data_IF_096544233370
#
_entry.id   IF_096544233370
#
_cell.length_a   1.000
_cell.length_b   1.000
_cell.length_c   1.000
_cell.angle_alpha   90.00
_cell.angle_beta   90.00
_cell.angle_gamma   90.00
#
_symmetry.space_group_name_H-M   'P 1'
#
loop_
_entity.id
_entity.type
_entity.pdbx_description
1 polymer ?
#
# COMPACT_ATOMS: atom_id res chain seq x y z
N UNK A 1 3.78 0.71 -18.77
CA UNK A 1 3.57 -0.98 -17.80
C UNK A 1 2.29 -1.19 -17.48
N UNK A 2 2.04 -2.05 -17.31
CA UNK A 2 0.14 -2.38 -16.84
C UNK A 2 0.64 -2.91 -15.57
N UNK A 3 -0.08 -1.83 -14.19
CA UNK A 3 -0.38 -2.14 -12.81
C UNK A 3 -1.15 -2.80 -12.56
N UNK A 4 -1.30 -3.78 -11.45
CA UNK A 4 -2.15 -4.01 -10.81
C UNK A 4 -3.15 -3.59 -10.47
N UNK A 5 -3.17 -2.35 -9.63
CA UNK A 5 -4.09 -1.08 -9.41
C UNK A 5 -4.73 -0.67 -10.44
N UNK A 6 -4.54 -1.04 -12.02
CA UNK A 6 -4.88 -0.38 -12.79
C UNK A 6 -5.83 -1.76 -13.48
N UNK A 7 -5.98 -2.79 -13.21
CA UNK A 7 -6.56 -4.24 -13.47
C UNK A 7 -7.73 -4.29 -12.46
N UNK A 8 -8.09 -3.63 -11.15
CA UNK A 8 -9.12 -3.69 -10.70
C UNK A 8 -8.99 -2.44 -9.73
N UNK A 9 -10.29 -1.97 -10.07
CA UNK A 9 -10.47 -0.73 -8.98
C UNK A 9 -11.40 -0.94 -8.11
N UNK A 10 -11.53 -0.28 -6.78
CA UNK A 10 -12.90 -0.33 -5.93
C UNK A 10 -13.96 0.35 -6.35
N UNK A 11 -14.00 0.69 -7.54
CA UNK A 11 -15.28 1.62 -8.39
C UNK A 11 -15.44 -0.14 -9.03
N UNK A 12 -14.64 -0.78 -9.57
CA UNK A 12 -14.82 -2.33 -10.51
C UNK A 12 -15.35 -3.30 -9.61
N UNK A 13 -15.35 -3.28 -8.36
CA UNK A 13 -15.62 -4.42 -7.15
C UNK A 13 -16.68 -3.21 -6.74
N UNK A 14 -17.19 -2.43 -6.32
CA UNK A 14 -18.22 -1.85 -5.80
C UNK A 14 -19.73 -1.99 -7.18
N UNK A 15 -19.36 -1.80 -8.99
CA UNK A 15 -20.03 -2.14 -9.63
C UNK A 15 -20.48 -3.78 -9.81
N UNK A 16 -19.81 -4.46 -9.21
CA UNK A 16 -19.69 -5.54 -9.66
C UNK A 16 -20.87 -6.07 -8.26
N UNK A 17 -21.27 -5.60 -7.19
CA UNK A 17 -21.86 -5.80 -6.32
C UNK A 17 -21.13 -6.34 -5.34
N UNK A 18 -19.54 -6.34 -5.30
CA UNK A 18 -18.80 -6.86 -4.27
C UNK A 18 -18.81 -5.91 -3.25
N UNK A 19 -19.06 -6.35 -1.91
CA UNK A 19 -18.95 -5.91 -0.84
C UNK A 19 -17.46 -5.86 -0.24
N UNK A 20 -17.00 -4.49 -0.33
CA UNK A 20 -15.68 -3.67 0.08
C UNK A 20 -15.95 -3.07 1.84
N UNK A 21 -15.03 -4.07 3.08
CA UNK A 21 -15.09 -3.37 4.33
C UNK A 21 -15.31 -1.49 4.94
N UNK A 22 -16.23 -1.22 4.65
CA UNK A 22 -16.38 0.05 5.06
C UNK A 22 -15.53 0.55 6.13
N UNK A 23 -15.33 -0.15 7.45
CA UNK A 23 -14.85 0.42 8.28
C UNK A 23 -13.84 -1.01 8.57
N UNK A 24 -12.44 -0.83 7.91
CA UNK A 24 -11.07 -1.58 8.42
C UNK A 24 -10.94 -0.78 9.72
N UNK A 25 -10.63 -1.71 10.69
CA UNK A 25 -10.17 -0.77 11.80
C UNK A 25 -9.28 0.05 11.48
N UNK A 26 -8.61 1.30 11.77
CA UNK A 26 -7.54 2.05 11.13
C UNK A 26 -5.87 1.66 11.24
N UNK A 27 -5.72 -0.06 11.57
CA UNK A 27 -4.57 -0.47 11.51
C UNK A 27 -4.61 -1.61 10.92
N UNK A 28 -5.83 -1.94 10.04
CA UNK A 28 -6.27 -3.76 9.56
C UNK A 28 -5.79 -2.52 7.76
N UNK A 29 -5.04 -3.23 7.02
CA UNK A 29 -4.58 -2.89 5.90
C UNK A 29 -5.84 -3.46 5.00
N UNK A 30 -6.68 -2.39 4.48
CA UNK A 30 -7.70 -3.09 3.54
C UNK A 30 -7.43 -2.89 2.18
N UNK A 31 -6.67 -2.15 1.70
CA UNK A 31 -5.74 -2.58 0.23
C UNK A 31 -4.15 -2.25 1.40
N UNK A 32 -3.59 -3.09 0.17
CA UNK A 32 -1.80 -2.71 -0.03
C UNK A 32 -1.30 -3.24 -1.62
N UNK A 33 -0.73 -2.04 -2.15
CA UNK A 33 -0.01 -1.97 -3.36
C UNK A 33 1.24 -1.97 -3.43
N UNK A 34 1.60 -2.66 -4.36
CA UNK A 34 3.09 -2.33 -4.53
C UNK A 34 3.48 -2.28 -6.14
N UNK A 35 3.99 -1.15 -6.30
CA UNK A 35 4.78 -0.81 -7.81
C UNK A 35 5.72 0.01 -8.07
N UNK A 36 6.25 -0.89 -9.67
CA UNK A 36 7.44 -0.08 -9.47
C UNK A 36 7.56 1.93 -10.46
N UNK A 37 8.44 2.61 -9.38
CA UNK A 37 8.80 3.85 -10.00
C UNK A 37 9.74 4.26 -10.98
N UNK A 38 9.89 5.23 -11.95
CA UNK A 38 11.00 5.41 -12.48
C UNK A 38 12.09 6.14 -11.85
N UNK A 39 12.09 6.16 -10.84
CA UNK A 39 12.77 7.74 -10.05
C UNK A 39 13.81 7.15 -9.24
N UNK A 40 13.68 5.46 -8.67
CA UNK A 40 14.63 4.82 -8.13
C UNK A 40 15.67 4.36 -8.39
N UNK A 41 16.69 4.74 -8.79
CA UNK A 41 17.95 3.86 -9.20
C UNK A 41 18.52 3.41 -8.20
N UNK A 42 18.47 2.73 -7.46
CA UNK A 42 18.64 1.71 -6.43
C UNK A 42 18.82 0.48 -7.23
N UNK A 43 18.91 -0.71 -7.04
CA UNK A 43 19.08 -1.87 -7.25
C UNK A 43 17.70 -2.96 -6.52
N UNK A 44 16.78 -3.35 -7.20
CA UNK A 44 15.69 -4.33 -6.79
C UNK A 44 16.35 -5.91 -6.83
N UNK A 45 15.85 -5.42 -5.29
CA UNK A 45 17.20 -7.03 -4.76
C UNK A 45 16.28 -7.90 -3.85
N UNK A 46 14.86 -8.52 -4.92
CA UNK A 46 13.56 -9.33 -4.06
C UNK A 46 13.96 -10.29 -4.66
N UNK A 47 13.34 -11.59 -3.96
CA UNK A 47 13.19 -13.11 -4.51
C UNK A 47 11.91 -13.06 -5.56
N UNK A 48 11.35 -12.50 -5.47
CA UNK A 48 9.81 -12.44 -6.63
C UNK A 48 10.27 -11.59 -7.93
N UNK A 49 11.53 -11.26 -7.94
CA UNK A 49 11.94 -11.55 -9.69
C UNK A 49 12.06 -12.72 -10.30
N UNK A 50 11.60 -13.80 -9.50
CA UNK A 50 11.22 -14.83 -9.88
C UNK A 50 9.29 -14.75 -10.06
N UNK A 51 8.94 -15.02 -10.95
CA UNK A 51 7.25 -15.36 -11.31
C UNK A 51 6.17 -14.95 -10.08
N UNK A 52 5.60 -13.79 -10.23
CA UNK A 52 4.75 -13.24 -9.01
C UNK A 52 3.37 -14.24 -8.83
N UNK A 53 3.07 -14.63 -7.90
CA UNK A 53 1.89 -14.90 -7.46
C UNK A 53 0.73 -14.40 -6.41
N UNK A 54 -0.39 -14.37 -6.38
CA UNK A 54 -1.02 -13.40 -6.02
C UNK A 54 -1.37 -13.63 -4.38
N UNK A 55 -0.66 -14.54 -3.86
CA UNK A 55 -0.91 -15.45 -2.71
C UNK A 55 0.18 -15.11 -1.97
N UNK A 56 1.40 -14.79 -2.43
CA UNK A 56 3.03 -14.60 -2.23
C UNK A 56 3.56 -13.08 -2.04
N UNK A 57 4.64 -13.03 -2.61
CA UNK A 57 4.82 -11.43 -2.83
C UNK A 57 5.09 -11.57 -3.98
N UNK A 58 4.93 -10.20 -4.62
CA UNK A 58 5.02 -9.92 -6.15
C UNK A 58 5.52 -8.32 -5.98
N UNK A 59 6.12 -7.98 -7.06
CA UNK A 59 6.85 -6.81 -7.69
C UNK A 59 5.54 -5.49 -7.76
N UNK A 60 4.62 -5.47 -8.26
CA UNK A 60 3.51 -5.46 -9.21
C UNK A 60 2.48 -6.11 -8.47
N UNK A 61 1.33 -5.80 -7.35
CA UNK A 61 0.67 -6.75 -6.07
C UNK A 61 -0.46 -5.61 -6.15
N UNK A 62 -1.87 -6.04 -6.03
CA UNK A 62 -2.93 -5.09 -5.22
C UNK A 62 -3.87 -6.29 -4.56
N UNK A 63 -3.62 -5.94 -2.96
CA UNK A 63 -4.18 -6.91 -1.82
C UNK A 63 -6.12 -5.74 -1.68
N UNK A 64 -6.47 -6.83 -1.51
CA UNK A 64 -7.93 -6.23 -0.97
C UNK A 64 -8.19 -7.24 0.09
N UNK A 65 -8.52 -6.41 1.57
CA UNK A 65 -9.35 -7.21 2.58
C UNK A 65 -11.24 -6.72 2.15
N UNK A 66 -11.46 -7.56 2.36
CA UNK A 66 -13.27 -7.40 2.07
C UNK A 66 -14.25 -8.06 3.15
N UNK A 67 -15.21 -7.84 3.05
CA UNK A 67 -16.34 -8.32 3.84
C UNK A 67 -17.34 -8.85 3.15
N UNK A 68 -18.26 -9.85 4.37
CA UNK A 68 -19.33 -10.66 3.25
C UNK A 68 -20.59 -9.49 3.15
N UNK A 69 -21.38 -9.91 2.78
CA UNK A 69 -22.28 -8.43 2.66
C UNK A 69 -23.66 -8.55 3.55
N UNK A 70 -23.38 -9.47 4.44
CA UNK A 70 -23.80 -9.94 5.92
C UNK A 70 -23.05 -9.09 6.89
N UNK A 71 -21.41 -9.13 6.60
CA UNK A 71 -21.12 -7.93 7.54
C UNK A 71 -19.79 -9.07 8.59
N UNK A 72 -20.27 -10.80 8.16
CA UNK A 72 -20.08 -11.93 9.22
C UNK A 72 -18.19 -12.09 9.08
N UNK A 73 -18.06 -12.49 7.53
CA UNK A 73 -16.68 -12.78 7.04
C UNK A 73 -15.82 -11.83 6.69
N UNK A 74 -14.25 -12.07 7.26
CA UNK A 74 -13.28 -11.55 6.41
C UNK A 74 -12.92 -12.45 5.20
N UNK A 75 -13.29 -11.91 3.83
CA UNK A 75 -12.40 -12.10 2.64
C UNK A 75 -11.04 -11.41 2.02
N UNK A 76 -10.68 -11.97 1.13
CA UNK A 76 -9.32 -11.69 0.39
C UNK A 76 -9.61 -11.78 -1.01
N UNK A 77 -9.17 -10.98 -1.50
CA UNK A 77 -8.96 -10.79 -3.10
C UNK A 77 -7.41 -10.00 -3.12
N UNK A 78 -6.56 -10.82 -4.11
CA UNK A 78 -4.88 -10.02 -4.47
C UNK A 78 -4.99 -10.61 -5.61
N UNK A 79 -4.46 -9.58 -6.77
CA UNK A 79 -4.29 -9.38 -7.87
C UNK A 79 -2.81 -8.99 -7.72
N UNK A 80 -1.86 -10.35 -8.53
CA UNK A 80 -0.76 -9.47 -9.04
C UNK A 80 -0.15 -9.64 -10.54
N UNK A 81 0.61 -8.56 -11.08
CA UNK A 81 0.96 -9.08 -12.24
C UNK A 81 2.48 -8.77 -12.67
N UNK A 82 2.81 -9.68 -13.76
CA UNK A 82 4.23 -10.57 -14.00
C UNK A 82 4.31 -10.16 -15.70
N UNK A 83 5.24 -9.24 -15.81
CA UNK A 83 5.39 -8.43 -17.47
C UNK A 83 7.01 -9.00 -17.56
N UNK A 84 7.43 -9.17 -18.95
CA UNK A 84 8.67 -9.07 -18.93
C UNK A 84 9.76 -8.40 -18.31
N UNK A 85 8.78 -6.73 -18.42
CA UNK A 85 10.34 -5.28 -18.58
C UNK A 85 10.38 -5.66 -16.82
N UNK A 86 9.76 -6.08 -16.16
CA UNK A 86 10.26 -6.21 -14.65
C UNK A 86 10.61 -7.44 -13.92
N UNK A 87 9.93 -8.46 -14.04
CA UNK A 87 10.28 -9.98 -14.09
C UNK A 87 10.07 -10.90 -15.62
N UNK A 88 11.71 -10.83 -15.96
CA UNK A 88 12.10 -11.72 -16.76
C UNK A 88 11.92 -12.81 -17.40
N UNK A 89 11.05 -13.96 -15.95
CA UNK A 89 10.58 -14.95 -16.27
C UNK A 89 9.14 -15.27 -16.49
N UNK A 90 8.77 -13.87 -16.65
CA UNK A 90 7.07 -13.91 -17.17
C UNK A 90 6.78 -14.80 -17.79
N UNK A 91 7.71 -14.60 -19.36
CA UNK A 91 7.06 -15.16 -20.30
C UNK A 91 7.40 -16.69 -20.17
N UNK A 92 7.99 -17.04 -19.32
CA UNK A 92 8.53 -18.50 -19.51
C UNK A 92 7.06 -19.12 -18.36
N UNK A 93 6.42 -18.43 -17.54
CA UNK A 93 5.25 -18.91 -16.65
C UNK A 93 3.44 -18.53 -17.75
N UNK A 94 4.21 -17.61 -18.48
CA UNK A 94 3.06 -17.72 -19.69
C UNK A 94 2.96 -18.96 -20.73
N UNK A 95 4.16 -18.95 -20.77
CA UNK A 95 4.24 -20.42 -21.67
C UNK A 95 4.04 -21.68 -20.40
N UNK A 96 3.66 -21.80 -19.74
CA UNK A 96 2.81 -22.68 -18.51
C UNK A 96 1.49 -23.09 -18.77
N UNK A 97 0.65 -22.17 -19.44
CA UNK A 97 -0.71 -22.29 -19.92
C UNK A 97 -0.83 -22.50 -21.74
N UNK A 98 0.17 -22.67 -22.22
CA UNK A 98 0.33 -23.36 -23.42
C UNK A 98 0.02 -24.94 -23.25
N UNK A 99 -1.32 -25.22 -24.32
CA UNK A 99 -2.13 -26.49 -24.65
C UNK A 99 -2.65 -26.84 -22.91
N UNK A 100 -3.08 -25.51 -22.57
CA UNK A 100 -3.80 -25.63 -21.26
C UNK A 100 -5.44 -24.94 -21.81
N UNK A 101 -6.31 -25.87 -22.03
CA UNK A 101 -8.24 -25.07 -22.33
C UNK A 101 -8.04 -24.17 -21.33
N UNK A 102 -8.42 -22.96 -21.35
CA UNK A 102 -9.23 -21.69 -20.76
C UNK A 102 -10.33 -21.52 -20.40
N UNK A 103 -10.65 -21.51 -19.54
CA UNK A 103 -11.92 -21.56 -18.71
C UNK A 103 -12.68 -20.56 -19.02
N UNK A 104 -12.25 -19.45 -19.71
CA UNK A 104 -12.52 -17.96 -20.58
C UNK A 104 -12.13 -17.47 -21.49
N UNK A 105 -12.09 -17.36 -22.29
CA UNK A 105 -11.56 -16.51 -23.41
C UNK A 105 -12.48 -14.87 -23.87
N UNK A 106 -11.63 -13.94 -23.94
CA UNK A 106 -12.35 -12.88 -24.42
C UNK A 106 -11.00 -11.90 -25.01
N UNK A 107 -11.20 -12.37 -26.48
CA UNK A 107 -10.84 -11.96 -27.40
C UNK A 107 -9.03 -12.84 -27.70
N UNK A 108 -8.11 -11.95 -27.55
CA UNK A 108 -6.48 -12.79 -27.00
C UNK A 108 -6.51 -12.77 -25.77
N UNK A 109 -7.45 -12.18 -24.66
CA UNK A 109 -6.92 -13.03 -23.09
C UNK A 109 -7.47 -13.94 -22.82
N UNK A 110 -6.62 -15.06 -22.04
CA UNK A 110 -7.10 -16.26 -21.80
C UNK A 110 -7.40 -16.37 -20.24
N UNK A 111 -8.62 -16.59 -19.84
CA UNK A 111 -8.62 -16.89 -17.71
C UNK A 111 -8.33 -18.44 -17.97
N UNK A 112 -7.42 -19.06 -16.90
CA UNK A 112 -7.33 -20.02 -16.11
C UNK A 112 -7.48 -20.36 -14.72
N UNK A 113 -8.57 -21.04 -14.74
CA UNK A 113 -8.47 -21.17 -12.99
C UNK A 113 -8.05 -22.30 -12.62
N UNK A 114 -7.31 -21.98 -11.48
CA UNK A 114 -6.99 -23.22 -10.67
C UNK A 114 -6.99 -23.19 -9.55
N UNK A 115 -8.23 -24.15 -9.18
CA UNK A 115 -8.42 -24.00 -7.77
C UNK A 115 -7.43 -24.86 -6.87
N UNK A 116 -7.39 -24.05 -5.69
CA UNK A 116 -6.66 -24.80 -4.39
C UNK A 116 -7.86 -25.98 -4.46
N UNK A 117 -7.22 -27.10 -3.84
CA UNK A 117 -8.08 -28.41 -3.30
C UNK A 117 -9.22 -27.91 -2.35
N UNK A 118 -10.27 -27.25 -2.58
CA UNK A 118 -10.91 -26.73 -2.38
C UNK A 118 -12.26 -27.16 -2.64
N UNK A 119 -13.07 -27.05 -1.57
CA UNK A 119 -14.95 -27.63 -1.56
C UNK A 119 -15.77 -26.97 -2.70
N UNK A 120 -15.43 -25.69 -2.42
CA UNK A 120 -15.98 -24.49 -3.18
C UNK A 120 -15.33 -23.78 -3.87
N UNK A 121 -14.81 -24.11 -5.29
CA UNK A 121 -14.58 -23.53 -6.05
C UNK A 121 -14.26 -22.23 -6.88
N UNK A 122 -15.37 -22.00 -6.42
CA UNK A 122 -16.17 -20.58 -7.31
C UNK A 122 -16.29 -19.62 -5.80
N UNK A 123 -15.49 -19.81 -4.66
CA UNK A 123 -15.73 -19.36 -3.42
C UNK A 123 -13.73 -19.08 -2.86
N UNK A 124 -13.20 -20.11 -3.35
CA UNK A 124 -11.78 -19.60 -3.12
C UNK A 124 -11.19 -20.44 -3.78
N UNK A 125 -9.66 -20.11 -3.76
CA UNK A 125 -8.35 -20.83 -5.39
C UNK A 125 -7.25 -19.40 -5.61
N UNK A 126 -7.20 -20.09 -6.78
CA UNK A 126 -6.06 -19.16 -7.56
C UNK A 126 -6.89 -19.22 -9.16
N UNK A 127 -6.73 -18.54 -9.85
CA UNK A 127 -6.59 -17.85 -11.64
C UNK A 127 -5.53 -17.19 -11.71
N UNK A 128 -6.06 -17.20 -13.20
CA UNK A 128 -4.88 -16.34 -14.04
C UNK A 128 -5.58 -16.07 -15.57
N UNK A 129 -4.73 -14.83 -15.40
CA UNK A 129 -5.75 -14.06 -16.64
C UNK A 129 -4.21 -14.05 -17.78
N UNK A 130 -4.11 -14.85 -18.88
CA UNK A 130 -2.84 -14.32 -19.84
C UNK A 130 -2.99 -13.68 -21.38
N UNK A 131 -2.31 -12.53 -21.48
CA UNK A 131 -1.84 -12.21 -22.40
C UNK A 131 -0.90 -11.86 -23.15
N UNK A 132 -0.58 -12.40 -24.10
CA UNK A 132 0.83 -12.78 -24.72
C UNK A 132 1.96 -13.13 -23.02
N UNK A 133 2.95 -12.51 -23.54
CA UNK A 133 4.19 -12.60 -21.94
C UNK A 133 3.48 -12.12 -20.93
N UNK A 134 2.63 -11.39 -20.59
CA UNK A 134 2.15 -11.08 -19.32
C UNK A 134 1.03 -11.64 -18.63
N UNK A 135 1.39 -12.14 -17.58
CA UNK A 135 0.46 -12.69 -16.66
C UNK A 135 -0.12 -11.94 -15.34
N UNK A 136 -1.54 -12.32 -15.31
CA UNK A 136 -2.19 -11.24 -13.67
C UNK A 136 -2.88 -12.60 -13.30
N UNK A 137 -2.10 -12.77 -12.19
CA UNK A 137 -2.51 -13.79 -11.09
C UNK A 137 -3.28 -13.69 -9.95
N UNK A 138 -4.06 -14.37 -9.41
CA UNK A 138 -5.24 -13.91 -8.83
C UNK A 138 -5.43 -14.45 -7.67
N UNK A 139 -5.20 -14.50 -6.44
CA UNK A 139 -5.71 -15.54 -5.37
C UNK A 139 -7.06 -14.62 -4.57
N UNK A 140 -7.95 -15.26 -3.79
CA UNK A 140 -9.12 -15.14 -3.37
C UNK A 140 -9.74 -16.36 -2.71
N UNK A 141 -10.67 -15.72 -1.11
CA UNK A 141 -11.31 -16.33 -0.69
C UNK A 141 -12.60 -15.31 -0.35
N UNK A 142 -13.64 -15.67 -1.00
CA UNK A 142 -15.11 -15.12 -1.30
C UNK A 142 -16.25 -15.55 -0.55
N UNK A 143 -15.91 -16.62 0.14
CA UNK A 143 -16.76 -17.64 0.72
C UNK A 143 -18.54 -16.94 1.51
N UNK A 144 -17.85 -15.71 1.63
CA UNK A 144 -19.46 -14.80 2.38
C UNK A 144 -20.90 -14.66 1.23
N UNK A 145 -21.96 -14.52 1.66
CA UNK A 145 -22.80 -14.12 1.31
C UNK A 145 -22.77 -12.87 0.48
N UNK A 146 -23.17 -13.05 -0.97
CA UNK A 146 -22.82 -11.68 -1.73
C UNK A 146 -21.59 -11.81 -2.09
N UNK A 147 -20.82 -11.96 -2.21
CA UNK A 147 -19.22 -12.14 -2.59
C UNK A 147 -19.03 -13.98 -3.44
N UNK A 148 -19.66 -14.99 -2.88
CA UNK A 148 -18.95 -15.88 -3.18
C UNK A 148 -20.12 -16.18 -5.02
N UNK A 149 -18.99 -16.44 -5.93
CA UNK A 149 -19.39 -17.23 -7.13
C UNK A 149 -19.01 -15.56 -7.98
N UNK A 150 -18.32 -14.44 -7.58
CA UNK A 150 -18.27 -13.24 -8.03
C UNK A 150 -16.87 -13.48 -9.02
N UNK A 151 -16.63 -14.60 -8.73
CA UNK A 151 -14.59 -14.80 -9.55
C UNK A 151 -14.84 -14.45 -11.22
N UNK A 152 -15.85 -14.96 -11.93
CA UNK A 152 -15.69 -15.25 -13.18
C UNK A 152 -16.12 -13.69 -13.82
N UNK A 153 -16.83 -12.66 -12.68
CA UNK A 153 -17.64 -11.00 -13.38
C UNK A 153 -16.15 -10.11 -12.78
N UNK A 154 -15.59 -10.55 -11.86
CA UNK A 154 -14.40 -10.19 -11.30
C UNK A 154 -12.97 -10.49 -12.36
N UNK A 155 -12.99 -11.66 -12.84
CA UNK A 155 -11.82 -11.61 -13.61
C UNK A 155 -12.27 -11.23 -15.16
N UNK A 156 -13.83 -11.36 -15.71
CA UNK A 156 -13.90 -10.75 -16.78
C UNK A 156 -13.52 -9.09 -17.02
N UNK A 157 -13.74 -8.76 -15.69
CA UNK A 157 -13.47 -7.03 -15.75
C UNK A 157 -11.99 -6.63 -15.71
N UNK A 158 -10.93 -8.00 -14.84
CA UNK A 158 -9.82 -7.77 -15.27
C UNK A 158 -9.13 -7.74 -17.01
N UNK A 159 -9.83 -9.37 -17.49
CA UNK A 159 -9.73 -9.26 -18.80
C UNK A 159 -9.30 -8.03 -19.54
N UNK A 160 -10.67 -7.20 -19.27
CA UNK A 160 -11.11 -5.99 -20.39
C UNK A 160 -10.13 -4.86 -19.45
N UNK A 161 -9.69 -4.68 -18.26
CA UNK A 161 -9.03 -3.73 -18.17
C UNK A 161 -7.39 -4.18 -18.90
N UNK A 162 -7.11 -5.27 -18.32
CA UNK A 162 -5.82 -5.49 -19.19
C UNK A 162 -5.72 -5.33 -20.30
N UNK A 163 -6.56 -5.14 -21.43
CA UNK A 163 -6.63 -5.29 -22.63
C UNK A 163 -6.43 -3.68 -23.11
N UNK A 164 -7.16 -2.91 -21.91
CA UNK A 164 -6.99 -1.63 -22.44
C UNK A 164 -5.79 -1.18 -21.84
N UNK A 165 -5.09 -1.36 -20.67
CA UNK A 165 -3.91 -0.90 -20.23
C UNK A 165 -2.81 -1.51 -21.56
N UNK A 166 -2.81 -2.60 -21.95
CA UNK A 166 -1.75 -3.22 -22.87
C UNK A 166 -2.10 -1.94 -23.98
N UNK A 167 -3.27 -1.40 -24.59
CA UNK A 167 -3.21 -0.72 -25.83
C UNK A 167 -3.29 1.11 -24.74
N UNK A 168 -3.25 1.54 -24.16
CA UNK A 168 -3.29 2.61 -23.59
C UNK A 168 -2.80 2.47 -22.19
N UNK A 169 -0.87 1.93 -21.87
CA UNK A 169 -0.63 1.69 -20.83
C UNK A 169 -0.76 2.88 -19.61
N UNK A 170 -1.06 3.12 -18.60
CA UNK A 170 -1.25 4.27 -17.77
C UNK A 170 -0.24 3.98 -16.48
N UNK A 171 0.25 4.95 -16.06
CA UNK A 171 0.99 4.70 -14.19
C UNK A 171 -0.05 4.28 -13.62
N UNK A 172 0.59 4.13 -11.75
CA UNK A 172 -0.71 3.70 -11.15
C UNK A 172 -1.68 4.57 -10.51
N UNK A 173 -2.65 4.24 -10.52
CA UNK A 173 -3.94 4.86 -10.36
C UNK A 173 -3.87 5.75 -9.15
N UNK A 174 -4.07 7.40 -9.49
CA UNK A 174 -4.10 7.84 -8.09
C UNK A 174 -5.53 7.67 -7.08
N UNK A 175 -5.05 7.47 -5.75
CA UNK A 175 -6.27 6.92 -5.16
C UNK A 175 -7.00 8.32 -4.53
N UNK A 176 -7.82 8.34 -5.18
CA UNK A 176 -8.96 9.27 -5.05
C UNK A 176 -10.12 9.49 -3.73
N UNK A 177 -9.84 10.28 -1.99
CA UNK A 177 -10.31 10.16 -1.69
C UNK A 177 -12.05 10.96 -1.40
N UNK A 178 -13.26 10.44 -1.46
CA UNK A 178 -14.41 11.52 -1.55
C UNK A 178 -15.20 10.86 -0.49
N UNK A 179 -15.64 11.46 0.39
CA UNK A 179 -16.89 11.03 1.44
C UNK A 179 -17.82 12.29 1.80
N UNK A 180 -18.64 11.87 1.90
CA UNK A 180 -19.72 13.10 2.59
C UNK A 180 -18.99 13.67 3.71
N UNK A 181 -18.76 12.69 4.69
CA UNK A 181 -18.27 12.96 6.09
C UNK A 181 -17.11 13.06 6.66
N UNK A 182 -15.95 13.82 4.83
CA UNK A 182 -14.95 14.14 4.95
C UNK A 182 -14.60 14.48 3.37
N UNK A 183 -14.91 15.75 3.80
CA UNK A 183 -15.36 16.48 2.64
C UNK A 183 -13.80 17.25 2.31
N UNK A 184 -12.69 17.44 2.73
CA UNK A 184 -11.58 18.30 2.75
C UNK A 184 -10.40 16.92 2.04
N UNK A 185 -9.81 17.48 1.03
CA UNK A 185 -8.64 16.84 -0.04
C UNK A 185 -8.14 15.96 1.29
N UNK A 186 -7.61 14.78 0.52
CA UNK A 186 -6.19 13.93 1.58
C UNK A 186 -5.09 14.10 1.04
N UNK A 187 -3.64 13.88 1.74
CA UNK A 187 -2.82 14.15 1.35
C UNK A 187 -2.08 12.53 1.28
N UNK A 188 -1.40 12.53 0.08
CA UNK A 188 -0.30 11.35 -0.72
C UNK A 188 1.05 11.20 0.20
N UNK A 189 1.23 10.56 0.46
CA UNK A 189 2.33 10.31 0.92
C UNK A 189 3.53 9.98 -0.16
N UNK A 190 3.33 9.51 -1.11
CA UNK A 190 4.21 8.88 -1.90
C UNK A 190 5.20 9.93 -2.77
N UNK A 191 4.56 10.84 -3.37
CA UNK A 191 4.79 12.11 -3.91
C UNK A 191 6.26 13.33 -2.92
N UNK A 192 5.98 12.56 -1.79
CA UNK A 192 6.90 13.45 -0.99
C UNK A 192 7.51 12.65 0.04
N UNK A 193 7.64 11.59 -0.76
CA UNK A 193 9.12 10.39 -0.59
C UNK A 193 10.13 10.11 -1.62
N UNK A 194 10.89 11.41 -2.37
CA UNK A 194 11.44 11.37 -3.40
C UNK A 194 12.52 10.80 -3.35
N UNK A 195 13.43 10.59 -3.99
CA UNK A 195 14.87 9.86 -3.66
C UNK A 195 15.53 10.80 -2.77
N UNK A 196 15.71 11.80 -3.06
CA UNK A 196 16.45 13.00 -2.45
C UNK A 196 16.23 12.91 -0.64
N UNK A 197 14.97 12.73 -0.43
CA UNK A 197 14.65 12.62 0.85
C UNK A 197 14.58 11.08 1.64
N UNK A 198 14.45 10.21 0.60
CA UNK A 198 14.52 8.82 0.99
C UNK A 198 16.12 8.55 0.88
N UNK A 199 16.91 8.62 0.08
CA UNK A 199 18.40 8.48 0.18
C UNK A 199 19.45 8.69 1.43
N UNK A 200 19.23 9.76 2.01
CA UNK A 200 19.77 9.76 2.90
C UNK A 200 19.38 9.33 4.52
N UNK A 201 18.67 9.29 4.63
CA UNK A 201 18.18 8.54 5.44
C UNK A 201 18.18 6.95 5.62
N UNK A 202 18.37 6.48 4.58
CA UNK A 202 18.53 4.74 4.22
C UNK A 202 20.17 4.88 4.35
N UNK A 203 20.78 5.56 3.55
CA UNK A 203 22.29 5.70 3.33
C UNK A 203 22.43 5.14 2.09
N UNK A 204 21.52 4.82 1.30
CA UNK A 204 21.72 3.63 -0.03
C UNK A 204 20.89 4.64 -1.12
N UNK A 205 21.16 4.49 -2.31
CA UNK A 205 19.98 4.54 -3.56
C UNK A 205 18.55 3.76 -3.48
N UNK A 206 17.22 4.21 -3.04
CA UNK A 206 16.17 4.02 -2.94
C UNK A 206 16.32 3.36 -4.44
N UNK A 207 15.30 2.10 -4.56
CA UNK A 207 14.98 1.08 -5.43
C UNK A 207 13.89 1.83 -6.11
N UNK A 208 13.35 1.42 -7.50
CA UNK A 208 12.23 1.62 -7.62
C UNK A 208 10.68 1.15 -7.30
N UNK A 209 10.92 0.78 -6.51
CA UNK A 209 10.06 -0.31 -5.37
C UNK A 209 9.33 0.62 -4.66
N UNK A 210 8.21 0.84 -4.66
CA UNK A 210 7.40 1.59 -3.88
C UNK A 210 6.00 0.70 -2.81
N UNK A 211 5.74 0.63 -1.93
CA UNK A 211 4.89 0.06 -1.30
C UNK A 211 3.68 1.18 -0.85
N UNK A 212 2.57 0.96 -0.99
CA UNK A 212 1.66 1.87 -0.45
C UNK A 212 0.34 1.40 0.35
N UNK A 213 -0.07 1.24 1.60
CA UNK A 213 -1.45 1.36 2.23
C UNK A 213 -2.16 2.45 2.18
N UNK A 214 -2.96 2.49 1.03
CA UNK A 214 -4.02 4.08 1.39
C UNK A 214 -5.19 4.07 1.91
N UNK A 215 -5.43 5.01 2.90
CA UNK A 215 -6.89 5.09 3.56
C UNK A 215 -7.70 4.76 2.78
N UNK A 216 -8.94 3.90 3.02
CA UNK A 216 -10.13 3.09 2.71
C UNK A 216 -11.38 3.55 3.16
N UNK A 217 -11.03 4.62 4.97
CA UNK A 217 -12.48 4.56 5.43
C UNK A 217 -11.95 5.86 6.65
N UNK A 218 -12.97 7.72 6.53
CA UNK A 218 -13.09 7.71 7.77
C UNK A 218 -12.80 7.10 8.63
N UNK A 219 -11.87 7.53 9.38
CA UNK A 219 -11.68 6.71 10.57
C UNK A 219 -12.42 7.67 11.88
N UNK A 220 -12.76 7.38 13.28
CA UNK A 220 -12.77 8.60 14.00
C UNK A 220 -11.82 8.25 15.20
N UNK A 221 -11.66 9.40 15.90
CA UNK A 221 -10.53 9.29 17.33
C UNK A 221 -11.40 9.94 18.36
N UNK A 222 -11.37 9.84 19.21
CA UNK A 222 -11.90 10.37 21.18
C UNK A 222 -10.49 10.33 21.58
N UNK A 223 -9.55 11.54 21.94
CA UNK A 223 -8.26 11.38 22.45
C UNK A 223 -8.52 11.87 24.10
N UNK A 224 -7.59 11.38 25.04
CA UNK A 224 -7.54 11.44 25.81
C UNK A 224 -8.60 12.70 26.54
N UNK A 225 -9.22 12.81 27.45
CA UNK A 225 -10.19 13.92 28.21
C UNK A 225 -11.60 14.70 27.25
N UNK A 226 -10.53 13.89 25.68
CA UNK A 226 -12.04 14.92 24.68
C UNK A 226 -13.36 14.12 24.76
N UNK A 227 -14.57 14.25 24.70
CA UNK A 227 -15.98 14.41 24.00
C UNK A 227 -16.84 13.93 23.08
N UNK A 228 -15.48 14.49 21.94
CA UNK A 228 -16.09 14.80 20.64
C UNK A 228 -15.18 13.88 19.73
N UNK A 229 -15.49 13.06 18.84
CA UNK A 229 -14.34 12.33 17.93
C UNK A 229 -13.90 13.71 16.86
N UNK A 230 -12.56 13.37 16.08
CA UNK A 230 -12.07 13.92 15.11
C UNK A 230 -12.02 12.53 13.87
N UNK A 231 -12.65 13.04 13.10
CA UNK A 231 -12.56 12.29 11.64
C UNK A 231 -11.07 12.72 11.37
N UNK A 232 -10.61 11.26 10.39
CA UNK A 232 -8.84 11.32 9.79
C UNK A 232 -9.08 10.26 8.78
N UNK A 233 -8.13 10.51 7.89
CA UNK A 233 -7.93 9.40 6.71
C UNK A 233 -6.36 9.42 6.75
N UNK A 234 -5.59 8.30 6.96
CA UNK A 234 -4.43 8.03 7.03
C UNK A 234 -3.80 7.31 5.64
N UNK A 235 -2.89 7.75 5.16
CA UNK A 235 -2.38 6.85 4.04
C UNK A 235 -0.52 6.99 4.51
N UNK A 236 -0.28 5.62 4.04
CA UNK A 236 1.34 5.53 3.88
C UNK A 236 1.94 5.01 3.00
N UNK A 237 3.06 5.51 2.47
CA UNK A 237 4.12 4.85 1.65
C UNK A 237 5.08 4.76 2.33
N UNK A 238 5.75 3.60 1.66
CA UNK A 238 7.39 2.90 2.10
C UNK A 238 8.06 3.23 0.94
N UNK A 239 9.22 3.16 1.01
CA UNK A 239 10.74 3.39 -0.11
C UNK A 239 11.75 3.00 0.42
N UNK A 240 12.30 1.92 -0.24
CA UNK A 240 13.93 1.87 0.53
C UNK A 240 14.74 0.70 -0.63
N UNK A 241 15.10 -0.20 0.05
CA UNK A 241 16.64 -0.59 -0.41
C UNK A 241 16.23 -1.94 -1.92
N UNK A 242 15.66 -2.14 -1.45
CA UNK A 242 14.86 -3.22 -2.53
C UNK A 242 14.63 -4.39 -2.34
N UNK A 243 14.87 -4.71 -0.63
CA UNK A 243 14.53 -6.35 -0.27
C UNK A 243 13.35 -6.86 0.13
N UNK A 244 12.98 -8.20 -0.07
CA UNK A 244 11.69 -8.71 -0.24
C UNK A 244 11.71 -9.02 1.71
N UNK A 245 12.46 -9.27 2.72
CA UNK A 245 12.26 -9.45 3.75
C UNK A 245 12.38 -8.11 4.44
N UNK A 246 11.25 -7.75 5.28
CA UNK A 246 11.13 -6.76 5.95
C UNK A 246 12.13 -6.89 7.03
N UNK A 247 12.98 -7.59 7.72
CA UNK A 247 13.78 -7.75 8.45
C UNK A 247 15.21 -7.02 7.99
N UNK A 248 15.34 -7.43 6.44
CA UNK A 248 16.50 -7.37 5.64
C UNK A 248 16.31 -6.02 5.18
N UNK A 249 15.62 -5.04 4.61
CA UNK A 249 15.31 -3.91 4.12
C UNK A 249 15.67 -2.86 4.72
N UNK A 250 16.67 -1.70 4.61
CA UNK A 250 16.38 0.10 4.64
C UNK A 250 15.76 0.28 4.68
N UNK A 251 14.19 0.96 5.09
CA UNK A 251 13.17 1.37 4.60
C UNK A 251 12.55 3.48 4.57
N UNK A 252 12.51 3.97 4.29
CA UNK A 252 11.91 5.04 5.20
C UNK A 252 9.77 4.94 4.86
N UNK A 253 9.65 4.76 5.83
CA UNK A 253 8.11 4.71 6.02
C UNK A 253 7.55 6.15 6.35
N UNK A 254 6.21 6.72 5.31
CA UNK A 254 5.97 8.21 5.35
C UNK A 254 4.49 7.65 5.76
N UNK A 255 3.94 7.86 7.02
CA UNK A 255 2.49 7.80 7.41
C UNK A 255 1.78 9.36 7.29
N UNK A 256 0.67 9.74 6.61
CA UNK A 256 0.12 11.32 6.73
C UNK A 256 -1.14 10.83 6.83
N UNK A 257 -1.73 11.65 7.94
CA UNK A 257 -3.05 11.33 8.80
C UNK A 257 -3.95 13.24 8.26
N UNK A 258 -4.17 12.86 7.29
CA UNK A 258 -5.38 13.97 7.46
C UNK A 258 -7.06 14.21 8.07
N UNK A 259 -7.02 14.98 8.73
CA UNK A 259 -8.02 15.54 9.47
C UNK A 259 -8.88 16.89 8.80
N UNK A 260 -9.91 16.77 9.84
CA UNK A 260 -11.11 17.84 8.66
C UNK A 260 -10.48 19.31 9.96
N UNK A 261 -9.45 19.56 10.97
CA UNK A 261 -9.62 20.46 11.61
C UNK A 261 -7.57 20.41 12.27
N UNK A 262 -7.20 21.36 11.89
CA UNK A 262 -6.35 21.43 12.88
C UNK A 262 -5.61 21.08 14.12
N UNK A 263 -6.56 21.35 14.91
CA UNK A 263 -6.94 21.11 16.45
C UNK A 263 -7.06 19.62 16.58
N UNK A 264 -7.39 18.33 15.42
CA UNK A 264 -7.59 17.02 15.37
C UNK A 264 -5.92 16.80 14.91
N UNK A 265 -5.37 17.45 14.30
CA UNK A 265 -4.14 16.94 13.89
C UNK A 265 -3.09 17.49 15.10
N UNK A 266 -3.09 18.46 15.73
CA UNK A 266 -2.25 18.83 16.73
C UNK A 266 -2.19 17.97 18.11
N UNK A 267 -3.86 17.32 18.28
CA UNK A 267 -4.03 16.19 19.40
C UNK A 267 -3.61 15.20 18.82
N UNK A 268 -3.65 14.85 17.95
CA UNK A 268 -2.70 13.62 17.69
C UNK A 268 -1.39 13.42 17.44
N UNK A 269 -0.45 14.65 17.35
CA UNK A 269 0.75 14.83 17.65
C UNK A 269 1.18 14.50 19.38
N UNK A 270 -0.10 15.41 19.94
CA UNK A 270 0.45 15.35 21.44
C UNK A 270 0.36 14.14 22.13
N UNK A 271 -0.80 13.25 21.89
CA UNK A 271 -1.13 11.92 22.13
C UNK A 271 -0.09 11.17 21.67
N UNK A 272 0.64 10.92 20.31
CA UNK A 272 1.48 9.82 20.38
C UNK A 272 2.81 10.51 20.70
N UNK A 273 3.20 11.59 20.61
CA UNK A 273 4.63 12.15 21.40
C UNK A 273 4.27 12.00 23.00
N UNK A 274 3.10 11.54 23.49
CA UNK A 274 2.96 11.73 25.12
C UNK A 274 3.11 10.15 25.10
N UNK A 275 2.20 9.28 24.30
CA UNK A 275 2.67 8.10 24.81
C UNK A 275 3.88 7.01 24.67
N UNK A 276 4.84 8.04 24.13
CA UNK A 276 5.81 7.43 23.45
C UNK A 276 6.99 7.97 24.00
N UNK A 277 6.93 9.05 24.73
CA UNK A 277 8.07 9.84 25.23
C UNK A 277 8.71 10.61 24.42
N UNK A 278 8.07 11.62 23.44
CA UNK A 278 8.29 12.10 21.88
C UNK A 278 9.62 13.22 22.58
N UNK A 279 10.29 13.74 22.64
CA UNK A 279 11.17 15.01 22.82
C UNK A 279 11.25 16.07 21.82
N UNK A 280 10.86 17.10 21.52
CA UNK A 280 11.08 18.42 20.65
C UNK A 280 12.98 18.25 20.06
N UNK A 281 12.84 18.26 18.84
CA UNK A 281 14.32 18.70 18.24
C UNK A 281 14.64 19.78 18.12
N UNK A 282 15.97 19.78 18.25
CA UNK A 282 16.37 21.10 18.03
C UNK A 282 16.04 22.05 16.62
N UNK A 283 15.69 21.48 15.88
CA UNK A 283 15.00 22.65 15.00
C UNK A 283 13.68 22.21 14.64
N UNK A 284 12.83 22.99 14.58
CA UNK A 284 11.45 22.74 14.29
C UNK A 284 10.92 22.33 12.67
N UNK A 285 10.06 21.41 12.53
CA UNK A 285 9.38 20.96 11.19
C UNK A 285 8.38 21.33 11.42
N UNK A 286 7.84 21.82 10.33
CA UNK A 286 5.82 22.37 10.48
C UNK A 286 5.83 23.16 11.70
N UNK A 287 4.69 23.01 11.78
CA UNK A 287 4.21 23.75 13.30
C UNK A 287 4.43 23.62 14.19
N UNK A 288 4.68 22.11 14.44
CA UNK A 288 5.27 21.52 15.60
C UNK A 288 5.91 20.59 15.11
N UNK A 289 6.85 19.60 15.51
CA UNK A 289 7.81 18.27 15.43
C UNK A 289 8.18 17.29 17.10
N UNK A 290 8.18 16.26 16.99
CA UNK A 290 8.27 15.72 18.38
C UNK A 290 9.15 14.42 17.47
N UNK A 291 10.41 13.69 18.19
CA UNK A 291 10.84 12.78 17.72
C UNK A 291 11.18 11.79 18.92
N UNK A 292 11.15 10.40 18.84
CA UNK A 292 11.25 9.56 20.03
C UNK A 292 11.67 8.09 19.11
N UNK A 293 11.99 7.31 20.05
CA UNK A 293 12.52 5.98 19.34
C UNK A 293 11.48 5.30 20.15
N UNK A 294 10.76 4.40 18.62
CA UNK A 294 9.68 3.68 18.81
C UNK A 294 10.23 2.21 19.40
N UNK A 295 9.48 1.77 20.82
CA UNK A 295 10.59 0.77 21.25
C UNK A 295 9.71 -0.06 21.26
N UNK A 296 8.13 -0.35 20.81
CA UNK A 296 7.21 -0.76 20.80
C UNK A 296 6.64 -1.83 19.36
N UNK A 297 7.73 -1.16 18.42
CA UNK A 297 7.64 -1.92 17.16
C UNK A 297 8.73 -2.77 16.69
N UNK A 298 9.14 -4.07 16.49
CA UNK A 298 10.30 -4.33 16.36
C UNK A 298 10.66 -3.86 14.97
N UNK A 299 10.20 -3.22 13.91
CA UNK A 299 9.99 -3.14 12.77
C UNK A 299 10.79 -1.42 12.60
N UNK A 300 10.22 -0.59 13.44
CA UNK A 300 10.20 0.87 13.20
C UNK A 300 11.42 1.36 14.59
N UNK A 301 12.86 1.70 14.30
CA UNK A 301 13.57 2.48 15.28
C UNK A 301 14.14 3.81 15.67
N UNK A 302 13.34 4.55 14.53
CA UNK A 302 13.34 5.98 14.97
C UNK A 302 12.10 6.53 14.53
N UNK A 303 11.56 7.40 14.97
CA UNK A 303 10.26 8.26 14.44
C UNK A 303 9.80 9.75 14.89
N UNK A 304 9.82 9.95 13.30
CA UNK A 304 9.97 11.56 13.54
C UNK A 304 8.53 11.98 13.07
N UNK A 305 7.72 12.58 14.25
CA UNK A 305 5.99 12.68 13.99
C UNK A 305 6.41 14.69 13.76
N UNK A 306 5.19 15.11 12.62
CA UNK A 306 5.72 16.48 12.75
C UNK A 306 3.74 17.19 11.77
N UNK A 307 3.48 18.53 12.29
CA UNK A 307 2.32 18.54 11.75
C UNK A 307 2.76 19.76 10.89
N UNK A 308 1.38 20.47 10.02
CA UNK A 308 1.53 21.13 9.31
C UNK A 308 0.13 21.11 9.07
N UNK A 309 -0.13 22.51 9.64
CA UNK A 309 -2.05 22.53 9.38
C UNK A 309 -2.82 21.67 10.05
N UNK A 310 -3.53 20.67 9.47
CA UNK A 310 -4.74 19.58 9.40
C UNK A 310 -3.61 18.59 9.28
N UNK A 311 -2.79 18.32 8.95
CA UNK A 311 -2.32 16.95 8.19
C UNK A 311 -1.03 16.69 9.78
N UNK A 312 -0.76 15.05 9.95
CA UNK A 312 -0.02 15.14 10.63
C UNK A 312 1.21 14.13 9.72
N UNK A 313 2.00 14.07 9.97
CA UNK A 313 3.03 13.37 9.09
C UNK A 313 3.97 12.01 10.13
N UNK A 314 3.62 11.74 10.12
CA UNK A 314 4.89 10.58 10.86
C UNK A 314 6.12 9.64 10.00
N UNK A 315 6.90 9.89 10.19
CA UNK A 315 8.23 9.55 9.18
C UNK A 315 8.83 7.93 10.09
N UNK A 316 8.92 7.45 9.93
CA UNK A 316 9.71 6.41 10.55
C UNK A 316 10.88 5.27 9.55
N UNK A 317 11.53 5.16 10.16
CA UNK A 317 13.13 4.54 9.73
C UNK A 317 13.29 2.75 10.10
N UNK A 318 13.13 1.92 8.98
CA UNK A 318 13.16 0.84 9.03
C UNK A 318 14.69 0.43 9.00
N UNK A 319 15.56 -0.46 9.90
CA UNK A 319 16.30 -0.59 9.64
C UNK A 319 16.88 -1.82 10.88
N UNK A 320 16.21 -2.64 10.65
CA UNK A 320 16.54 -3.76 11.64
C UNK A 320 17.70 -4.25 11.79
N UNK A 321 18.57 -4.98 10.62
CA UNK A 321 19.98 -5.47 10.66
C UNK A 321 20.82 -4.88 10.98
N UNK A 322 21.14 -3.21 10.91
CA UNK A 322 22.34 -2.37 11.39
C UNK A 322 21.22 -1.57 12.66
N UNK A 323 20.43 -1.34 12.73
CA UNK A 323 19.64 -1.36 14.34
C UNK A 323 19.02 -2.08 15.33
N UNK A 324 19.42 -3.49 15.37
CA UNK A 324 18.26 -4.59 15.87
C UNK A 324 17.59 -4.17 17.23
N UNK A 325 17.90 -2.84 17.93
CA UNK A 325 17.58 -2.70 18.82
C UNK A 325 16.99 -1.22 18.94
N UNK A 326 16.84 -0.50 18.30
CA UNK A 326 16.19 0.63 18.50
C UNK A 326 17.40 1.77 17.17
N UNK A 327 17.04 2.80 16.77
CA UNK A 327 18.10 3.97 16.67
C UNK A 327 17.97 4.58 18.12
N UNK A 328 19.10 5.37 18.74
CA UNK A 328 19.29 6.30 19.43
C UNK A 328 18.66 7.54 19.27
N UNK A 329 18.38 8.10 20.13
CA UNK A 329 17.53 9.43 19.77
C UNK A 329 18.17 10.55 18.77
N UNK A 330 19.83 10.69 18.90
CA UNK A 330 20.53 11.49 18.45
C UNK A 330 21.12 10.72 17.11
N UNK A 331 20.70 9.64 16.74
CA UNK A 331 20.59 9.09 15.22
C UNK A 331 19.30 9.17 14.73
N UNK A 332 18.13 8.93 14.81
CA UNK A 332 16.96 9.69 14.75
C UNK A 332 16.80 10.83 14.46
N UNK A 333 17.44 11.56 14.99
CA UNK A 333 17.53 12.94 14.91
C UNK A 333 18.47 13.90 13.44
N UNK A 334 19.35 12.83 13.53
CA UNK A 334 20.32 13.44 12.34
C UNK A 334 19.83 12.36 11.08
N UNK A 335 19.21 11.46 11.01
CA UNK A 335 18.20 11.00 10.05
C UNK A 335 17.47 11.31 9.38
N UNK A 336 16.34 11.58 10.30
CA UNK A 336 15.24 11.90 9.93
C UNK A 336 14.63 13.37 10.01
N UNK A 337 15.68 14.50 10.35
CA UNK A 337 15.22 15.70 10.96
C UNK A 337 15.37 16.33 9.11
N UNK A 338 16.45 15.94 8.46
CA UNK A 338 16.64 16.46 7.52
C UNK A 338 15.55 15.82 6.20
N UNK A 339 15.31 14.85 6.41
CA UNK A 339 14.43 14.01 5.71
C UNK A 339 12.53 14.80 5.98
N UNK A 340 12.39 15.02 7.13
CA UNK A 340 10.89 15.99 7.57
C UNK A 340 10.75 17.14 7.41
N UNK A 341 12.01 18.12 7.48
CA UNK A 341 12.37 19.45 6.72
C UNK A 341 12.16 19.89 5.06
N UNK A 342 12.68 18.63 4.26
CA UNK A 342 12.32 18.36 3.00
C UNK A 342 10.57 18.15 2.85
N UNK A 343 10.24 17.30 3.60
CA UNK A 343 8.63 17.56 3.07
C UNK A 343 8.05 18.05 3.97
N UNK A 344 8.10 18.77 4.65
CA UNK A 344 7.61 19.96 5.32
C UNK A 344 7.35 21.02 4.29
N UNK A 345 8.60 21.43 3.89
CA UNK A 345 8.62 22.27 2.49
C UNK A 345 8.12 21.92 1.20
N UNK A 346 8.53 21.02 0.99
CA UNK A 346 7.31 20.56 0.13
C UNK A 346 6.42 20.22 0.04
N UNK A 347 5.65 19.75 0.73
CA UNK A 347 3.93 19.51 1.19
C UNK A 347 3.36 21.29 0.99
N UNK A 348 2.94 21.30 0.10
CA UNK A 348 2.18 23.00 -0.27
C UNK A 348 0.50 22.91 0.59
N UNK A 349 -0.19 22.12 1.06
CA UNK A 349 -1.39 22.23 1.50
C UNK A 349 -2.52 22.02 0.24
N UNK A 350 -2.99 21.02 0.05
CA UNK A 350 -3.58 20.46 -0.92
C UNK A 350 -4.65 21.66 -1.37
#
# INVERSE_FOLDING_TARGET
MIEACNLLSWTDLTSLGVKVDPRPDPNVVTFQRSYLVGDGPGPLKTSAITYSQAGGLALDKFNYSLRSADGTLQETLAVAVSQPAYVPSAAGAAAAYDGVHPSITLGSVRLFSKRRDVPEPDASGEAAVVLGDTVASFDFDLKGPGNAGQLQAIAKRVMQNLQAQTRHPAGPSTIDYSSPVFPQPVAQPCPLLTPDVVTPPIGADASPLVSELPGTSVGDVVFPHETQPYNYVALECERGTGQDDELSRKALALRVTSFLSEDGAKKYVENIAGAHGGQAPAAQVGDESKIMTDTLSVKTRGVLIFRKGRFAFELQLADHDGHPNGLALGEATSALLPAGQQIAQSFRGV
#
